data_IF_770612693013
#
_entry.id   IF_770612693013
#
_cell.length_a   1.000
_cell.length_b   1.000
_cell.length_c   1.000
_cell.angle_alpha   90.00
_cell.angle_beta   90.00
_cell.angle_gamma   90.00
#
_symmetry.space_group_name_H-M   'P 1'
#
loop_
_entity.id
_entity.type
_entity.pdbx_description
1 polymer ?
#
# COMPACT_ATOMS: atom_id res chain seq x y z
N UNK A 1 -7.75 -10.20 -5.42
CA UNK A 1 -7.97 -8.78 -5.28
C UNK A 1 -6.76 -8.14 -5.97
N UNK A 2 -6.89 -6.99 -6.45
CA UNK A 2 -5.79 -6.39 -7.15
C UNK A 2 -5.28 -5.21 -5.86
N UNK A 3 -4.03 -5.05 -6.15
CA UNK A 3 -3.09 -4.15 -4.85
C UNK A 3 -3.88 -3.00 -4.50
N UNK A 4 -4.86 -2.36 -5.91
CA UNK A 4 -5.77 -1.03 -5.15
C UNK A 4 -6.50 -1.25 -4.76
N UNK A 5 -7.29 -2.21 -4.36
CA UNK A 5 -8.62 -2.91 -3.54
C UNK A 5 -7.94 -3.51 -2.08
N UNK A 6 -6.60 -4.09 -1.93
CA UNK A 6 -6.59 -4.57 -0.74
C UNK A 6 -5.59 -3.44 -0.09
N UNK A 7 -4.89 -2.50 -0.82
CA UNK A 7 -4.02 -1.22 -0.22
C UNK A 7 -5.30 -0.08 0.66
N UNK A 8 -6.73 -0.39 0.13
CA UNK A 8 -7.52 0.44 0.46
C UNK A 8 -8.38 0.11 1.74
N UNK A 9 -8.64 -1.27 1.91
CA UNK A 9 -9.34 -2.07 2.46
C UNK A 9 -8.27 -2.29 3.53
N UNK A 10 -6.79 -2.17 3.52
CA UNK A 10 -5.70 -2.53 4.77
C UNK A 10 -5.81 -0.81 5.75
N UNK A 11 -5.70 0.25 4.54
CA UNK A 11 -5.72 1.38 5.51
C UNK A 11 -7.12 1.65 6.02
N UNK A 12 -8.72 1.14 6.12
CA UNK A 12 -9.94 1.38 6.53
C UNK A 12 -9.95 0.52 7.52
N UNK A 13 -9.29 -0.54 7.43
CA UNK A 13 -9.16 -1.51 8.30
C UNK A 13 -8.59 -1.13 9.74
N UNK A 14 -7.44 0.21 9.68
CA UNK A 14 -6.36 0.79 10.62
C UNK A 14 -7.21 1.97 11.15
N UNK A 15 -8.63 2.45 10.40
CA UNK A 15 -9.18 3.29 10.89
C UNK A 15 -8.73 5.13 10.58
N UNK A 16 -7.73 4.61 9.13
CA UNK A 16 -7.24 6.00 8.98
C UNK A 16 -7.29 6.39 7.48
N UNK A 17 -7.40 7.65 6.98
CA UNK A 17 -7.78 8.70 6.11
C UNK A 17 -6.47 8.43 5.36
N UNK A 18 -6.19 8.75 4.00
CA UNK A 18 -5.08 8.85 3.42
C UNK A 18 -3.82 9.55 3.62
N UNK A 19 -4.24 10.54 4.01
CA UNK A 19 -2.95 11.23 5.16
C UNK A 19 -2.44 11.41 5.93
N UNK A 20 -3.22 10.45 6.90
CA UNK A 20 -2.95 9.83 8.09
C UNK A 20 -1.87 8.54 7.69
N UNK A 21 -2.61 7.76 6.46
CA UNK A 21 -1.75 6.24 6.16
C UNK A 21 -0.49 6.89 5.40
N UNK A 22 -0.49 7.78 4.84
CA UNK A 22 0.60 8.55 3.79
C UNK A 22 1.46 8.57 5.40
N UNK A 23 1.29 9.37 6.34
CA UNK A 23 1.99 9.70 7.28
C UNK A 23 2.90 8.79 7.85
N UNK A 24 1.94 7.96 8.24
CA UNK A 24 2.33 6.35 8.92
C UNK A 24 3.87 5.61 7.71
N UNK A 25 3.47 5.77 6.82
CA UNK A 25 4.37 5.30 5.75
C UNK A 25 5.33 6.05 5.26
N UNK A 26 5.36 7.59 5.34
CA UNK A 26 6.71 8.31 4.88
C UNK A 26 6.03 8.60 3.58
N UNK A 27 5.09 8.56 3.48
CA UNK A 27 4.69 9.05 2.08
C UNK A 27 3.23 9.62 2.10
N UNK A 28 3.20 10.91 0.56
CA UNK A 28 2.49 11.92 0.60
C UNK A 28 1.37 11.46 0.48
N UNK A 29 0.06 11.86 0.79
CA UNK A 29 -1.25 12.18 0.20
C UNK A 29 -1.58 11.20 -1.02
N UNK A 30 -1.00 12.57 -2.54
CA UNK A 30 -1.25 11.61 -3.26
C UNK A 30 -0.78 10.59 -3.55
N UNK A 31 0.34 9.98 -3.18
CA UNK A 31 1.13 8.47 -3.72
C UNK A 31 0.20 7.88 -2.94
N UNK A 32 -0.45 7.52 -1.79
CA UNK A 32 -1.66 6.68 -1.50
C UNK A 32 -2.77 6.81 -2.46
N UNK A 33 -3.13 8.17 -2.62
CA UNK A 33 -4.45 7.88 -3.83
C UNK A 33 -4.20 7.15 -4.66
N UNK A 34 -2.88 7.29 -5.34
CA UNK A 34 -2.46 6.71 -7.04
C UNK A 34 -2.53 5.25 -6.91
N UNK A 35 -1.84 5.10 -5.42
CA UNK A 35 -2.32 3.39 -5.57
C UNK A 35 -3.50 2.91 -5.28
N UNK A 36 -4.22 3.32 -4.30
CA UNK A 36 -5.52 3.17 -4.43
C UNK A 36 -6.85 2.84 -5.34
N UNK A 37 -6.27 4.03 -6.59
CA UNK A 37 -6.85 4.11 -7.82
C UNK A 37 -6.24 3.41 -9.08
N UNK A 38 -5.15 2.23 -8.37
CA UNK A 38 -4.45 2.09 -9.86
C UNK A 38 -3.57 2.65 -10.45
N UNK A 39 -3.08 3.97 -9.85
CA UNK A 39 -2.31 4.28 -11.13
C UNK A 39 -1.06 4.25 -10.88
N UNK A 40 -0.79 3.80 -9.68
CA UNK A 40 0.69 3.30 -9.23
C UNK A 40 0.67 2.04 -8.03
N UNK A 41 2.02 1.52 -8.40
CA UNK A 41 2.16 0.78 -6.64
C UNK A 41 3.42 0.88 -6.17
N UNK A 42 3.46 0.69 -4.70
CA UNK A 42 4.36 1.17 -4.14
C UNK A 42 5.76 0.16 -4.83
N UNK A 43 6.63 0.85 -4.65
CA UNK A 43 8.36 0.64 -4.58
C UNK A 43 8.69 -0.64 -3.76
N UNK A 44 9.79 -1.15 -3.84
CA UNK A 44 10.29 -1.72 -2.92
C UNK A 44 10.35 -1.03 -1.55
N UNK A 45 10.75 0.54 -1.58
CA UNK A 45 11.51 1.10 -0.32
C UNK A 45 9.99 1.33 0.84
N UNK A 46 9.11 1.50 -0.11
CA UNK A 46 7.52 1.96 0.65
C UNK A 46 6.91 0.31 0.78
N UNK A 47 7.21 -0.54 0.54
CA UNK A 47 6.81 -2.09 0.91
C UNK A 47 7.43 -2.73 1.86
N UNK A 48 8.53 -1.71 2.22
CA UNK A 48 9.14 -2.20 3.10
C UNK A 48 8.99 -1.22 4.49
N UNK A 49 8.43 -0.24 4.15
CA UNK A 49 8.38 0.48 4.70
C UNK A 49 6.77 0.14 5.19
N UNK A 50 5.88 -0.16 4.51
CA UNK A 50 4.53 -1.00 5.10
C UNK A 50 4.72 -2.48 5.62
N UNK A 51 5.69 -3.39 5.58
CA UNK A 51 6.12 -4.70 5.91
C UNK A 51 6.50 -3.92 7.44
N UNK A 52 7.01 -3.26 7.61
CA UNK A 52 7.07 -2.62 9.10
C UNK A 52 6.45 -2.01 9.67
N UNK A 53 5.64 -1.09 9.03
CA UNK A 53 4.35 -0.79 9.93
C UNK A 53 3.28 -2.07 10.53
N UNK A 54 3.21 -3.39 9.40
CA UNK A 54 2.39 -4.37 9.58
C UNK A 54 2.87 -4.92 11.01
N UNK A 55 4.16 -4.71 10.90
CA UNK A 55 5.15 -6.16 12.09
C UNK A 55 4.70 -5.18 13.24
N UNK A 56 4.95 -3.67 13.77
CA UNK A 56 4.96 -3.15 14.73
C UNK A 56 2.91 -3.08 15.02
N UNK A 57 2.36 -2.96 14.02
CA UNK A 57 0.87 -3.20 14.66
C UNK A 57 0.45 -4.40 14.85
N UNK A 58 0.99 -5.53 14.23
CA UNK A 58 0.73 -7.33 14.50
C UNK A 58 -0.34 -7.35 13.47
N UNK A 59 -0.19 -6.62 12.72
CA UNK A 59 -0.92 -6.76 11.31
C UNK A 59 -0.68 -7.76 9.90
N UNK A 60 -1.60 -8.46 9.36
CA UNK A 60 -1.26 -9.50 8.06
C UNK A 60 -0.59 -8.45 7.24
N UNK A 61 0.80 -8.78 6.75
CA UNK A 61 1.07 -8.18 5.91
C UNK A 61 1.29 -9.17 4.47
N UNK A 62 1.11 -10.09 4.43
CA UNK A 62 1.19 -11.15 3.60
C UNK A 62 -0.23 -10.44 1.90
N UNK A 63 -1.19 -10.86 3.11
CA UNK A 63 -2.27 -10.57 1.57
C UNK A 63 -1.71 -9.38 0.71
N UNK A 64 -0.98 -8.18 1.19
CA UNK A 64 -0.61 -7.37 0.40
C UNK A 64 0.53 -7.40 -0.66
N UNK A 65 1.63 -8.15 0.50
CA UNK A 65 2.64 -8.63 -0.56
C UNK A 65 2.28 -9.31 -1.73
N UNK A 66 1.44 -10.55 -1.60
CA UNK A 66 1.05 -11.21 -2.46
C UNK A 66 0.62 -10.58 -3.50
N UNK A 67 -0.92 -9.60 -3.63
CA UNK A 67 -1.43 -9.09 -4.22
C UNK A 67 -0.30 -7.84 -5.12
N UNK A 68 0.84 -7.18 -4.36
CA UNK A 68 1.43 -6.66 -4.92
C UNK A 68 2.15 -7.06 -6.32
N UNK A 69 2.97 -8.70 -5.77
CA UNK A 69 3.29 -9.59 -6.34
C UNK A 69 2.35 -9.48 -8.18
N UNK A 70 1.31 -9.93 -7.40
CA UNK A 70 0.36 -10.10 -8.89
C UNK A 70 -0.02 -9.20 -9.71
N UNK A 71 0.45 -8.07 -9.33
CA UNK A 71 -0.31 -6.66 -9.84
C UNK A 71 0.93 -5.89 -10.52
N UNK A 72 1.68 -6.41 -11.56
CA UNK A 72 2.72 -5.99 -12.05
C UNK A 72 2.89 -4.83 -13.03
N UNK A 73 1.40 -5.18 -13.65
CA UNK A 73 1.12 -4.43 -15.05
C UNK A 73 1.48 -3.10 -15.28
N UNK A 74 1.62 -2.25 -14.06
CA UNK A 74 1.51 -0.56 -14.15
C UNK A 74 3.16 -0.13 -14.41
N UNK A 75 3.93 -1.43 -13.81
CA UNK A 75 5.35 -0.75 -13.48
C UNK A 75 6.31 -0.82 -14.71
N UNK A 76 5.38 -1.80 -15.10
CA UNK A 76 6.49 -2.07 -16.74
C UNK A 76 6.31 -0.93 -17.72
N UNK A 77 5.13 0.26 -17.34
CA UNK A 77 5.10 1.13 -17.92
C UNK A 77 6.33 2.17 -17.51
N UNK A 78 7.09 2.18 -16.83
CA UNK A 78 7.81 2.99 -16.10
C UNK A 78 9.67 3.04 -16.74
#
# INVERSE_FOLDING_TARGET
MPFSSEIKNFRLSCLMNQTEFGNALGVSFTTVNRWENGKARPNIKAMKALKQYCEECALPYEPLEKSWRENRIQEDAV
#
